data_IF_916059805048
#
_entry.id   IF_916059805048
#
_cell.length_a   1.000
_cell.length_b   1.000
_cell.length_c   1.000
_cell.angle_alpha   90.00
_cell.angle_beta   90.00
_cell.angle_gamma   90.00
#
_symmetry.space_group_name_H-M   'P 1'
#
loop_
_entity.id
_entity.type
_entity.pdbx_description
1 polymer ?
#
# COMPACT_ATOMS: atom_id res chain seq x y z
N UNK A 1 8.90 -10.89 -1.69
CA UNK A 1 7.86 -9.88 -1.24
C UNK A 1 7.54 -9.29 -2.10
N UNK A 2 5.49 -8.78 -2.27
CA UNK A 2 5.47 -7.93 -3.69
C UNK A 2 4.72 -7.35 -3.35
N UNK A 3 5.36 -6.27 -4.18
CA UNK A 3 4.89 -4.33 -3.69
C UNK A 3 4.12 -3.88 -4.76
N UNK A 4 2.85 -3.52 -4.83
CA UNK A 4 2.01 -2.63 -5.55
C UNK A 4 2.00 -1.39 -5.39
N UNK A 5 2.27 -0.41 -6.50
CA UNK A 5 2.56 0.87 -6.60
C UNK A 5 2.01 1.66 -7.35
N UNK A 6 1.02 2.81 -7.65
CA UNK A 6 0.81 3.77 -8.45
C UNK A 6 1.15 5.52 -8.21
N UNK A 7 0.96 5.92 -9.01
CA UNK A 7 1.26 7.41 -8.92
C UNK A 7 -0.04 8.10 -9.16
N UNK A 8 -1.17 6.98 -8.71
CA UNK A 8 -2.36 7.73 -8.96
C UNK A 8 -3.13 8.27 -7.71
N UNK A 9 -3.95 8.79 -7.37
CA UNK A 9 -5.00 9.39 -5.80
C UNK A 9 -6.03 8.87 -5.92
N UNK A 10 -6.56 8.11 -6.85
CA UNK A 10 -7.64 7.29 -7.23
C UNK A 10 -7.86 6.08 -6.29
N UNK A 11 -8.78 5.79 -5.15
CA UNK A 11 -9.07 4.96 -4.89
C UNK A 11 -9.44 3.67 -5.38
N UNK A 12 -9.96 3.53 -6.77
CA UNK A 12 -10.34 2.39 -7.83
C UNK A 12 -9.08 1.68 -8.57
N UNK A 13 -8.17 3.08 -8.31
CA UNK A 13 -6.84 2.08 -8.68
C UNK A 13 -5.74 1.58 -7.09
N UNK A 14 -6.27 1.99 -6.18
CA UNK A 14 -5.13 2.02 -5.21
C UNK A 14 -6.27 0.66 -3.96
N UNK A 15 -6.75 1.58 -3.29
CA UNK A 15 -7.22 0.68 -1.54
C UNK A 15 -8.49 -1.19 -2.19
N UNK A 16 -8.95 -0.18 -3.58
CA UNK A 16 -10.18 -1.16 -4.13
C UNK A 16 -9.22 -2.24 -4.68
N UNK A 17 -8.38 -1.98 -4.91
CA UNK A 17 -7.42 -3.23 -5.28
C UNK A 17 -7.02 -4.07 -4.70
N UNK A 18 -6.29 -3.46 -3.69
CA UNK A 18 -5.42 -3.92 -2.59
C UNK A 18 -6.60 -4.88 -1.86
N UNK A 19 -7.67 -4.52 -1.46
CA UNK A 19 -8.78 -5.30 -1.53
C UNK A 19 -9.35 -6.22 -1.69
N UNK A 20 -9.60 -6.17 -3.19
CA UNK A 20 -9.88 -7.32 -4.40
C UNK A 20 -8.35 -8.33 -4.15
N UNK A 21 -7.27 -7.73 -4.25
CA UNK A 21 -5.98 -8.81 -4.09
C UNK A 21 -6.21 -9.16 -2.88
N UNK A 22 -6.71 -9.00 -1.38
CA UNK A 22 -6.27 -9.63 -0.57
C UNK A 22 -7.37 -11.01 -0.34
N UNK A 23 -8.25 -10.68 -1.17
CA UNK A 23 -9.53 -11.50 -0.64
C UNK A 23 -9.03 -12.88 -2.11
N UNK A 24 -8.67 -12.32 -2.67
CA UNK A 24 -8.42 -13.20 -3.68
C UNK A 24 -6.78 -14.15 -3.79
N UNK A 25 -5.78 -13.69 -2.95
CA UNK A 25 -4.29 -14.23 -2.39
C UNK A 25 -4.74 -15.26 -0.93
N UNK A 26 -6.35 -14.65 -0.19
CA UNK A 26 -6.25 -15.75 0.75
C UNK A 26 -5.07 -15.77 1.48
N UNK A 27 -4.79 -17.27 1.90
CA UNK A 27 -3.34 -17.68 2.99
C UNK A 27 -2.33 -17.21 1.91
N UNK A 28 -2.16 -17.44 0.93
CA UNK A 28 -0.57 -17.36 0.56
C UNK A 28 0.11 -16.63 0.57
N UNK A 29 -0.95 -14.86 0.40
CA UNK A 29 -0.24 -13.73 0.59
C UNK A 29 -0.86 -13.03 2.02
N UNK A 30 -0.35 -12.55 2.56
CA UNK A 30 -0.45 -11.46 4.02
C UNK A 30 0.03 -9.55 3.81
N UNK A 31 -1.10 -9.09 3.77
CA UNK A 31 -0.49 -7.49 4.28
C UNK A 31 0.71 -7.78 5.52
N UNK A 32 1.77 -6.99 5.03
CA UNK A 32 3.38 -7.42 5.23
C UNK A 32 3.53 -5.87 6.04
N UNK A 33 4.38 -5.89 7.05
CA UNK A 33 4.73 -4.35 7.31
C UNK A 33 5.40 -3.82 6.95
N UNK A 34 5.06 -2.47 6.47
CA UNK A 34 6.03 -1.27 6.12
C UNK A 34 7.30 -1.18 6.75
N UNK A 35 8.51 -1.31 6.05
CA UNK A 35 9.84 -0.89 6.57
C UNK A 35 9.91 0.34 7.93
N UNK A 36 10.43 0.74 8.38
CA UNK A 36 10.65 1.85 9.47
C UNK A 36 10.99 2.61 8.62
N UNK A 37 11.86 2.95 7.82
CA UNK A 37 12.33 4.05 7.12
C UNK A 37 11.30 4.72 6.61
N UNK A 38 10.05 3.76 6.72
CA UNK A 38 8.95 5.05 5.85
C UNK A 38 7.98 5.78 7.45
N UNK A 39 8.13 6.73 7.15
CA UNK A 39 7.54 7.89 8.18
C UNK A 39 6.06 7.58 8.28
N UNK A 40 5.26 7.63 9.80
CA UNK A 40 4.49 7.56 10.30
C UNK A 40 3.38 8.50 9.55
N UNK A 41 3.76 9.27 9.51
CA UNK A 41 2.89 10.20 8.93
C UNK A 41 2.28 10.08 7.11
N UNK A 42 3.00 9.20 6.34
CA UNK A 42 2.81 8.61 5.34
C UNK A 42 1.95 7.16 5.36
N UNK A 43 1.86 6.57 6.25
CA UNK A 43 1.09 5.47 6.61
C UNK A 43 -0.25 5.76 7.04
N UNK A 44 -0.65 4.90 5.85
CA UNK A 44 -2.41 4.29 6.03
C UNK A 44 -2.66 3.22 7.46
N UNK A 45 -2.89 2.12 6.22
CA UNK A 45 -3.21 0.60 7.38
C UNK A 45 -1.91 -0.44 7.12
N UNK A 46 -1.54 -1.16 7.76
CA UNK A 46 -0.82 -2.39 7.99
C UNK A 46 -0.55 -2.51 6.43
N UNK A 47 0.88 -2.28 5.87
CA UNK A 47 1.49 -2.51 4.84
C UNK A 47 1.02 -1.18 3.61
N UNK A 48 0.41 -0.33 4.07
CA UNK A 48 0.00 0.88 3.44
C UNK A 48 0.64 2.06 3.52
N UNK A 49 1.20 2.93 2.79
CA UNK A 49 1.18 4.03 2.10
C UNK A 49 0.94 4.96 1.39
N UNK A 50 1.04 5.93 1.59
CA UNK A 50 0.55 7.69 0.49
C UNK A 50 1.73 8.86 0.95
N UNK A 51 1.84 9.49 -0.65
CA UNK A 51 1.83 10.53 -0.51
C UNK A 51 0.74 11.11 -0.68
N UNK A 52 0.34 12.66 -0.07
CA UNK A 52 -0.48 13.39 -0.54
C UNK A 52 0.24 14.78 -0.55
N UNK A 53 -0.16 15.55 -2.38
CA UNK A 53 0.76 16.82 -2.65
C UNK A 53 0.42 18.19 -1.93
N UNK A 54 -0.70 18.10 -1.80
CA UNK A 54 -0.95 19.19 -0.66
C UNK A 54 -0.19 19.21 0.65
N UNK A 55 -0.06 17.97 1.34
CA UNK A 55 0.77 17.68 2.47
C UNK A 55 1.99 17.84 2.62
N UNK A 56 2.55 16.73 1.64
CA UNK A 56 4.29 16.22 2.01
C UNK A 56 4.76 16.88 0.41
N UNK A 57 4.15 17.84 -0.07
CA UNK A 57 4.76 18.68 -1.03
C UNK A 57 5.60 17.69 -2.20
N UNK A 58 5.35 16.59 -2.20
CA UNK A 58 5.96 15.64 -3.33
C UNK A 58 4.56 15.26 -4.49
N UNK A 59 5.01 14.58 -5.67
CA UNK A 59 3.83 13.99 -6.30
C UNK A 59 3.05 12.90 -5.46
N UNK A 60 1.87 12.59 -5.62
CA UNK A 60 0.64 11.53 -5.17
C UNK A 60 1.35 10.45 -5.36
N UNK A 61 1.69 9.52 -4.53
CA UNK A 61 2.09 8.42 -4.76
C UNK A 61 1.54 7.02 -3.84
N UNK A 62 0.74 5.75 -4.00
CA UNK A 62 0.37 4.69 -3.15
C UNK A 62 1.22 3.39 -3.48
N UNK A 63 1.56 3.05 -2.16
CA UNK A 63 1.80 1.59 -1.98
C UNK A 63 0.85 0.62 -0.89
N UNK A 64 1.36 -0.42 -1.50
CA UNK A 64 0.81 -1.59 -0.70
C UNK A 64 2.00 -2.80 -0.62
N UNK A 65 2.14 -3.16 0.34
CA UNK A 65 3.11 -4.57 0.24
C UNK A 65 2.72 -5.87 1.16
N UNK A 66 2.76 -7.13 0.90
CA UNK A 66 2.29 -8.20 0.81
C UNK A 66 3.84 -9.48 1.26
N UNK A 67 4.03 -10.31 2.18
CA UNK A 67 4.87 -11.07 2.00
C UNK A 67 4.04 -12.65 2.33
N UNK A 68 4.76 -13.44 1.22
CA UNK A 68 4.03 -14.93 1.25
C UNK A 68 4.15 -15.45 2.25
N UNK A 69 3.18 -16.05 2.91
CA UNK A 69 3.09 -16.68 3.96
C UNK A 69 2.65 -18.18 4.16
N UNK A 70 2.79 -18.77 2.60
CA UNK A 70 3.03 -20.34 2.43
C UNK A 70 3.32 -20.61 0.97
#
# INVERSE_FOLDING_TARGET
>A
VLVYSTCSLESSENEKRVQIFDKRAGEEMKRDQLPDSIPDILRKEVGMAATWPPRDRVDGAFIARWKRTK
#
